data_IF_194997188298
#
_entry.id   IF_194997188298
#
_cell.length_a   1.000
_cell.length_b   1.000
_cell.length_c   1.000
_cell.angle_alpha   90.00
_cell.angle_beta   90.00
_cell.angle_gamma   90.00
#
_symmetry.space_group_name_H-M   'P 1'
#
loop_
_entity.id
_entity.type
_entity.pdbx_description
1 polymer ?
#
# COMPACT_ATOMS: atom_id res chain seq x y z
N UNK A 1 -1.24 24.44 -8.04
CA UNK A 1 0.05 24.20 -8.40
C UNK A 1 -0.09 23.86 -10.12
N UNK A 2 1.17 24.77 -10.85
CA UNK A 2 0.99 25.02 -11.96
C UNK A 2 2.06 23.63 -11.96
N UNK A 3 1.58 22.93 -13.40
CA UNK A 3 2.43 21.69 -13.43
C UNK A 3 4.21 21.88 -13.65
N UNK A 4 4.97 21.27 -13.54
CA UNK A 4 6.46 21.33 -13.52
C UNK A 4 6.76 21.82 -15.09
N UNK A 5 7.52 22.34 -16.03
CA UNK A 5 8.06 22.20 -17.05
C UNK A 5 8.49 20.92 -17.47
N UNK A 6 8.07 20.57 -19.30
CA UNK A 6 8.18 19.34 -19.71
C UNK A 6 10.04 18.80 -19.68
N UNK A 7 11.08 19.89 -19.89
CA UNK A 7 12.49 20.05 -19.69
C UNK A 7 12.78 19.11 -18.73
N UNK A 8 11.93 19.26 -17.01
CA UNK A 8 12.86 18.56 -16.06
C UNK A 8 12.58 16.95 -16.26
N UNK A 9 11.42 16.49 -17.16
CA UNK A 9 11.27 14.93 -17.28
C UNK A 9 12.12 14.08 -18.37
N UNK A 10 13.46 15.30 -18.82
CA UNK A 10 14.33 14.61 -20.12
C UNK A 10 14.75 12.72 -20.23
N UNK A 11 14.31 11.50 -20.66
CA UNK A 11 14.44 10.59 -19.87
C UNK A 11 13.52 9.87 -19.13
N UNK A 12 12.77 10.33 -18.64
CA UNK A 12 11.27 10.17 -17.89
C UNK A 12 10.15 9.80 -18.63
N UNK A 13 9.77 8.52 -18.43
CA UNK A 13 8.65 8.41 -19.07
C UNK A 13 7.21 8.34 -17.76
N UNK A 14 6.14 9.22 -17.88
CA UNK A 14 4.64 8.82 -17.35
C UNK A 14 5.10 7.59 -17.27
N UNK A 15 4.62 7.13 -16.23
CA UNK A 15 4.14 5.78 -15.87
C UNK A 15 2.60 6.04 -15.43
N UNK A 16 1.51 4.70 -16.02
CA UNK A 16 0.31 4.63 -15.37
C UNK A 16 0.48 3.52 -14.86
N UNK A 17 -0.08 3.99 -13.40
CA UNK A 17 -0.74 3.34 -12.48
C UNK A 17 -2.04 2.60 -12.66
N UNK A 18 -2.06 1.25 -13.30
CA UNK A 18 -3.45 0.22 -13.35
C UNK A 18 -3.28 -0.76 -12.59
N UNK A 19 -3.89 0.06 -11.28
CA UNK A 19 -3.97 -0.54 -9.79
C UNK A 19 -4.90 -1.10 -9.39
N UNK A 20 -5.03 -2.23 -8.51
CA UNK A 20 -6.10 -2.46 -7.64
C UNK A 20 -5.56 -2.78 -6.22
N UNK A 21 -7.47 -3.00 -5.63
CA UNK A 21 -6.95 -2.52 -3.87
C UNK A 21 -7.14 -4.44 -3.50
N UNK A 22 -6.12 -4.95 -2.84
CA UNK A 22 -5.90 -6.16 -2.16
C UNK A 22 -6.24 -5.98 -0.44
N UNK A 23 -7.15 -6.60 -0.41
CA UNK A 23 -7.24 -7.31 1.26
C UNK A 23 -6.81 -8.37 1.31
N UNK A 24 -5.66 -8.79 2.15
CA UNK A 24 -4.45 -10.33 1.90
C UNK A 24 -5.78 -10.94 3.04
N UNK A 25 -6.67 -11.82 2.06
CA UNK A 25 -7.82 -12.82 2.43
C UNK A 25 -7.36 -14.00 1.46
N UNK A 26 -7.99 -15.22 2.11
CA UNK A 26 -8.19 -16.76 1.53
C UNK A 26 -9.41 -17.14 2.20
N UNK A 27 -10.47 -17.86 1.61
CA UNK A 27 -11.36 -17.99 1.69
C UNK A 27 -11.77 -18.95 2.82
N UNK A 28 -10.81 -20.02 3.00
CA UNK A 28 -10.48 -21.16 3.50
C UNK A 28 -9.57 -20.69 4.93
N UNK A 29 -8.61 -19.99 4.80
CA UNK A 29 -7.46 -19.75 5.66
C UNK A 29 -7.38 -18.30 6.49
N UNK A 30 -8.46 -17.33 5.84
CA UNK A 30 -8.81 -16.03 6.40
C UNK A 30 -7.77 -15.06 6.03
N UNK A 31 -7.03 -14.43 7.30
CA UNK A 31 -5.98 -13.50 7.08
C UNK A 31 -4.75 -14.05 6.47
N UNK A 32 -4.89 -16.10 6.73
CA UNK A 32 -3.61 -16.66 6.43
C UNK A 32 -3.41 -16.66 4.88
N UNK A 33 -2.07 -15.85 4.28
CA UNK A 33 -1.80 -16.16 3.27
C UNK A 33 -0.30 -17.17 2.81
N UNK A 34 -0.27 -18.76 2.32
CA UNK A 34 0.82 -19.00 2.02
C UNK A 34 1.48 -18.17 0.51
N UNK A 35 2.93 -18.34 0.58
CA UNK A 35 4.11 -17.58 -0.58
C UNK A 35 3.10 -17.95 -1.87
N UNK A 36 2.65 -19.31 -2.16
CA UNK A 36 2.03 -19.29 -3.08
C UNK A 36 0.57 -18.89 -3.41
N UNK A 37 -0.05 -18.65 -2.53
CA UNK A 37 -1.08 -17.81 -2.43
C UNK A 37 -1.00 -16.49 -2.86
N UNK A 38 0.10 -16.24 -2.37
CA UNK A 38 1.01 -14.34 -2.52
C UNK A 38 1.05 -14.66 -4.06
N UNK A 39 1.90 -15.46 -4.55
CA UNK A 39 2.37 -15.44 -5.96
C UNK A 39 1.29 -15.77 -6.87
N UNK A 40 0.62 -16.62 -6.55
CA UNK A 40 -0.81 -16.88 -7.39
C UNK A 40 -1.68 -15.48 -7.78
N UNK A 41 -1.77 -14.62 -6.79
CA UNK A 41 -2.58 -13.11 -6.62
C UNK A 41 -1.32 -12.58 -8.04
N UNK A 42 -0.30 -12.30 -7.72
CA UNK A 42 0.48 -11.91 -8.22
C UNK A 42 0.61 -12.01 -9.79
N UNK A 43 0.79 -12.75 -9.94
CA UNK A 43 0.55 -14.02 -11.38
C UNK A 43 -0.08 -13.41 -12.32
N UNK A 44 -1.42 -13.91 -11.45
CA UNK A 44 -2.94 -13.06 -12.02
C UNK A 44 -3.06 -11.92 -12.39
N UNK A 45 -2.42 -10.96 -11.32
CA UNK A 45 -2.65 -9.04 -11.75
C UNK A 45 -1.77 -9.37 -12.90
N UNK A 46 -0.70 -9.93 -13.03
CA UNK A 46 -0.03 -9.53 -14.41
C UNK A 46 -0.41 -9.92 -15.43
N UNK A 47 -1.15 -11.51 -15.74
CA UNK A 47 -1.86 -12.08 -16.38
C UNK A 47 -2.84 -10.34 -16.68
N UNK A 48 -3.45 -10.25 -16.34
CA UNK A 48 -4.64 -9.06 -16.15
C UNK A 48 -4.33 -7.72 -16.61
N UNK A 49 -2.57 -7.28 -16.56
CA UNK A 49 -1.96 -6.30 -17.35
C UNK A 49 -2.18 -5.27 -15.76
N UNK A 50 -2.19 -5.83 -14.55
CA UNK A 50 -2.14 -4.96 -13.40
C UNK A 50 -0.41 -5.15 -13.11
N UNK A 51 -0.19 -3.58 -12.58
CA UNK A 51 1.20 -3.51 -12.46
C UNK A 51 1.27 -2.34 -11.15
N UNK A 52 -0.26 -2.63 -10.13
CA UNK A 52 0.28 -1.65 -9.07
C UNK A 52 -0.58 -2.15 -8.16
N UNK A 53 -0.46 -1.95 -6.80
CA UNK A 53 -1.64 -3.11 -5.76
C UNK A 53 -1.46 -1.75 -4.66
N UNK A 54 -2.19 -1.65 -3.81
CA UNK A 54 -2.59 -1.00 -2.35
C UNK A 54 -3.24 -1.94 -1.75
N UNK A 55 -2.46 -1.69 -0.30
CA UNK A 55 -2.52 -2.63 0.26
C UNK A 55 -3.94 -2.29 1.58
N UNK A 56 -4.95 -2.19 1.34
CA UNK A 56 -6.47 -2.09 1.94
C UNK A 56 -6.27 -2.83 3.28
N UNK A 57 -6.33 -2.30 3.84
CA UNK A 57 -6.39 -0.99 4.70
C UNK A 57 -5.52 -0.78 6.04
N UNK A 58 -3.96 -1.30 5.78
CA UNK A 58 -2.93 -1.95 6.87
C UNK A 58 -1.82 -2.63 5.73
N UNK A 59 -1.11 -2.63 6.34
CA UNK A 59 0.70 -3.60 5.74
C UNK A 59 0.48 -4.82 5.99
N UNK A 60 0.55 -5.35 4.57
CA UNK A 60 0.40 -6.94 4.70
C UNK A 60 1.73 -7.69 5.22
N UNK A 61 1.62 -9.39 4.97
CA UNK A 61 2.85 -10.25 5.48
C UNK A 61 4.26 -9.45 4.51
N UNK A 62 5.35 -9.22 5.15
CA UNK A 62 6.38 -8.97 4.71
C UNK A 62 7.05 -9.37 3.70
N UNK A 63 6.80 -10.92 2.80
CA UNK A 63 6.76 -11.35 2.49
C UNK A 63 6.72 -10.73 1.02
N UNK A 64 5.05 -10.17 1.19
CA UNK A 64 4.40 -9.69 0.39
C UNK A 64 5.16 -9.00 -0.48
N UNK A 65 6.11 -7.92 0.24
CA UNK A 65 6.88 -6.94 -0.58
C UNK A 65 8.05 -7.42 -0.78
N UNK A 66 8.38 -7.96 -0.44
CA UNK A 66 9.88 -9.36 -1.29
C UNK A 66 9.41 -9.48 -2.86
N UNK A 67 8.36 -9.81 -2.60
CA UNK A 67 7.55 -10.72 -3.73
C UNK A 67 7.36 -9.30 -4.93
N UNK A 68 6.63 -8.41 -4.39
CA UNK A 68 6.41 -6.90 -5.07
C UNK A 68 7.54 -6.61 -6.18
N UNK A 69 8.83 -6.73 -5.26
CA UNK A 69 9.90 -6.35 -5.47
C UNK A 69 10.23 -7.64 -6.85
N UNK A 70 10.38 -8.89 -6.19
CA UNK A 70 10.66 -9.69 -7.55
C UNK A 70 10.35 -9.51 -9.02
N UNK A 71 8.77 -9.38 -8.59
CA UNK A 71 8.00 -9.66 -9.31
C UNK A 71 7.25 -8.00 -10.18
N UNK A 72 7.76 -7.10 -9.80
CA UNK A 72 7.94 -5.46 -10.41
C UNK A 72 6.55 -5.21 -10.70
N UNK A 73 5.92 -4.83 -9.27
CA UNK A 73 4.54 -4.42 -8.75
C UNK A 73 5.13 -3.11 -8.25
N UNK A 74 4.31 -2.25 -8.53
CA UNK A 74 4.24 -0.67 -7.74
C UNK A 74 3.15 -1.29 -6.14
N UNK A 75 3.78 -0.91 -5.74
CA UNK A 75 3.04 -0.34 -4.07
C UNK A 75 2.62 0.42 -3.43
N UNK A 76 1.31 0.73 -3.04
CA UNK A 76 0.88 2.00 -2.13
C UNK A 76 0.59 1.04 -0.55
N UNK A 77 1.63 1.66 -0.02
CA UNK A 77 1.80 0.58 1.48
C UNK A 77 0.53 1.65 2.33
N UNK A 78 -0.43 0.90 2.84
CA UNK A 78 -1.01 1.91 3.84
C UNK A 78 -0.79 1.13 5.63
N UNK A 79 -1.16 2.96 6.80
CA UNK A 79 -0.84 2.42 7.58
C UNK A 79 -2.14 1.56 8.03
N UNK A 80 -2.39 0.91 9.26
CA UNK A 80 -3.61 0.54 9.48
C UNK A 80 -3.99 1.11 10.59
N UNK A 81 -4.85 2.20 9.87
CA UNK A 81 -5.42 3.04 10.54
C UNK A 81 -6.85 3.88 9.97
N UNK A 82 -7.73 2.75 10.51
CA UNK A 82 -9.26 3.27 10.10
C UNK A 82 -10.16 3.74 10.92
N UNK A 83 -11.02 4.68 11.11
CA UNK A 83 -11.89 5.17 12.35
C UNK A 83 -12.52 5.54 11.75
N UNK A 84 -13.62 5.18 10.40
CA UNK A 84 -14.87 5.13 9.22
C UNK A 84 -16.22 5.36 10.43
N UNK A 85 -16.24 4.53 11.40
CA UNK A 85 -17.35 4.07 12.18
C UNK A 85 -17.25 5.44 12.86
N UNK A 86 -16.50 6.17 13.44
CA UNK A 86 -16.54 7.59 14.36
C UNK A 86 -16.55 8.61 13.33
N UNK A 87 -16.89 8.69 12.46
CA UNK A 87 -17.22 9.54 11.37
C UNK A 87 -16.50 10.93 11.07
N UNK A 88 -16.78 11.96 10.08
CA UNK A 88 -15.90 13.18 10.04
C UNK A 88 -16.46 14.59 10.57
N UNK A 89 -16.33 14.65 12.13
CA UNK A 89 -16.56 15.63 12.36
C UNK A 89 -16.17 15.88 14.47
N UNK A 90 -16.53 16.06 14.98
CA UNK A 90 -15.95 16.54 16.47
C UNK A 90 -15.09 14.85 16.82
N UNK A 91 -16.05 14.53 16.58
CA UNK A 91 -16.09 13.11 17.03
C UNK A 91 -14.51 11.65 16.55
N UNK A 92 -14.11 13.18 15.54
CA UNK A 92 -12.72 12.32 14.55
C UNK A 92 -11.88 12.03 15.41
N UNK A 93 -10.94 10.79 15.85
CA UNK A 93 -10.35 10.40 16.42
C UNK A 93 -8.72 11.07 15.86
N UNK A 94 -8.71 11.37 14.63
CA UNK A 94 -7.80 12.04 13.84
C UNK A 94 -7.52 13.65 14.49
N UNK A 95 -8.79 14.33 14.96
CA UNK A 95 -8.19 15.66 15.65
C UNK A 95 -8.42 15.35 17.21
N UNK A 96 -8.19 14.35 17.88
CA UNK A 96 -8.26 14.29 19.28
C UNK A 96 -6.51 14.04 19.77
N UNK A 97 -6.30 15.11 20.70
CA UNK A 97 -4.36 14.76 20.99
C UNK A 97 -4.44 13.67 21.77
N UNK A 98 -5.50 12.82 22.71
CA UNK A 98 -4.97 11.69 23.34
C UNK A 98 -4.84 10.59 21.65
N UNK A 99 -4.97 10.48 20.83
CA UNK A 99 -4.58 9.69 20.08
C UNK A 99 -3.49 9.80 19.15
N UNK A 100 -2.87 10.84 19.36
CA UNK A 100 -1.32 11.24 18.56
C UNK A 100 -0.73 10.38 18.47
N UNK A 101 0.01 10.03 19.60
CA UNK A 101 0.54 8.84 19.67
C UNK A 101 0.34 7.68 18.92
N UNK A 102 -0.80 7.16 18.91
CA UNK A 102 -1.50 6.05 18.63
C UNK A 102 -1.60 5.89 17.11
N UNK A 103 -1.42 6.77 16.39
CA UNK A 103 -1.28 7.21 14.90
C UNK A 103 -0.16 7.56 14.33
N UNK A 104 0.41 8.05 15.00
CA UNK A 104 1.97 8.40 14.70
C UNK A 104 3.06 6.90 15.08
N UNK A 105 2.67 6.20 15.98
CA UNK A 105 3.06 4.16 16.01
C UNK A 105 2.92 3.72 14.89
N UNK A 106 1.54 3.43 14.46
CA UNK A 106 1.30 2.75 13.41
C UNK A 106 1.64 3.26 11.87
N UNK A 107 1.77 4.72 11.72
CA UNK A 107 3.07 4.68 10.51
C UNK A 107 3.97 4.95 10.52
N UNK A 108 4.76 5.42 11.28
CA UNK A 108 5.89 5.29 12.27
C UNK A 108 6.44 3.63 11.39
N UNK A 109 6.12 2.81 12.36
CA UNK A 109 6.15 0.79 12.35
C UNK A 109 5.74 0.98 10.41
N UNK A 110 5.33 0.97 10.01
CA UNK A 110 4.98 0.75 8.48
C UNK A 110 6.43 1.32 8.10
N UNK A 111 6.65 2.63 7.79
CA UNK A 111 7.69 3.53 7.22
C UNK A 111 9.15 2.58 7.65
N UNK A 112 8.98 2.51 8.94
CA UNK A 112 10.54 1.96 9.38
C UNK A 112 10.39 0.44 9.16
N UNK A 113 9.78 -0.54 8.76
CA UNK A 113 10.11 -1.93 8.38
C UNK A 113 10.43 -1.94 6.94
N UNK A 114 9.28 -1.22 5.70
CA UNK A 114 9.08 -1.24 4.45
C UNK A 114 10.42 -0.57 3.51
N UNK A 115 10.73 0.66 4.08
CA UNK A 115 11.61 1.40 3.28
C UNK A 115 12.41 1.53 2.46
N UNK A 116 13.21 0.21 2.61
CA UNK A 116 13.75 -0.22 1.89
C UNK A 116 13.43 -1.33 0.27
N UNK A 117 12.11 -1.34 0.08
CA UNK A 117 11.05 -1.85 -1.06
C UNK A 117 11.40 -0.95 -1.84
N UNK A 118 11.86 -1.12 -3.15
CA UNK A 118 11.83 -0.10 -4.37
C UNK A 118 10.49 -0.58 -5.15
N UNK A 119 9.32 -1.65 -5.08
CA UNK A 119 8.22 -2.07 -5.16
C UNK A 119 7.21 -0.41 -4.64
N UNK A 120 7.51 0.08 -3.16
CA UNK A 120 7.23 1.34 -2.48
C UNK A 120 6.97 2.17 -3.17
N UNK A 121 6.24 2.75 -3.82
CA UNK A 121 6.33 4.00 -4.42
C UNK A 121 5.50 5.15 -3.62
N UNK A 122 4.78 4.49 -2.96
CA UNK A 122 3.42 6.19 -2.01
C UNK A 122 3.32 4.88 -0.68
N UNK A 123 3.29 6.30 0.36
CA UNK A 123 2.55 5.51 1.82
C UNK A 123 1.73 6.31 1.79
N UNK A 124 0.53 5.66 2.55
CA UNK A 124 -0.67 5.81 2.81
C UNK A 124 -1.18 5.89 4.29
#
# INVERSE_FOLDING_TARGET
MTPFPDSYYQGFKPELIKGVNRHEINSDKGYYLTREDMVRDIQLMKELNINAVRTCHYPNDPLFYDLCDEYGIYVLDEANLESHGMRYAEKCLAKNPLFLDAHLERTSRMVFRDFNHPSVVLWS
#
